data_IF_450406440719
#
_entry.id   IF_450406440719
#
_cell.length_a   1.000
_cell.length_b   1.000
_cell.length_c   1.000
_cell.angle_alpha   90.00
_cell.angle_beta   90.00
_cell.angle_gamma   90.00
#
_symmetry.space_group_name_H-M   'P 1'
#
loop_
_entity.id
_entity.type
_entity.pdbx_description
1 polymer ?
#
# COMPACT_ATOMS: atom_id res chain seq x y z
N UNK A 1 -40.54 2.19 67.70
CA UNK A 1 -40.68 4.10 67.37
C UNK A 1 -39.64 3.89 66.09
N UNK A 2 -40.52 3.97 65.06
CA UNK A 2 -40.73 5.66 64.10
C UNK A 2 -39.72 6.18 64.07
N UNK A 3 -39.31 6.89 62.57
CA UNK A 3 -40.11 6.52 61.32
C UNK A 3 -38.85 6.35 60.16
N UNK A 4 -38.81 5.98 59.30
CA UNK A 4 -38.95 6.07 57.68
C UNK A 4 -40.06 7.37 57.36
N UNK A 5 -40.00 8.25 56.55
CA UNK A 5 -40.84 8.82 55.63
C UNK A 5 -40.75 9.20 54.79
N UNK A 6 -41.08 7.93 53.69
CA UNK A 6 -41.38 7.69 52.44
C UNK A 6 -42.69 8.09 52.39
N UNK A 7 -43.12 8.99 51.62
CA UNK A 7 -44.37 9.90 51.39
C UNK A 7 -44.63 11.15 50.56
N UNK A 8 -44.55 11.91 49.26
CA UNK A 8 -45.28 11.34 48.33
C UNK A 8 -44.58 11.54 47.08
N UNK A 9 -44.36 10.13 46.46
CA UNK A 9 -45.82 9.83 45.34
C UNK A 9 -45.30 11.39 44.36
N UNK A 10 -44.89 11.56 43.49
CA UNK A 10 -45.35 11.04 42.03
C UNK A 10 -46.40 11.78 42.18
N UNK A 11 -46.67 13.04 40.74
CA UNK A 11 -47.13 12.84 39.40
C UNK A 11 -47.12 14.09 38.96
N UNK A 12 -46.52 14.22 37.55
CA UNK A 12 -46.64 14.86 36.55
C UNK A 12 -47.19 16.41 36.36
N UNK A 13 -46.00 16.71 36.09
CA UNK A 13 -46.57 17.63 34.09
C UNK A 13 -45.61 18.44 33.88
N UNK A 14 -44.27 18.16 33.59
CA UNK A 14 -44.42 18.51 32.39
C UNK A 14 -45.55 19.42 31.19
N UNK A 15 -44.66 20.07 31.08
CA UNK A 15 -44.48 21.20 30.29
C UNK A 15 -44.04 22.14 29.96
N UNK A 16 -42.41 21.44 29.52
CA UNK A 16 -42.41 22.70 28.10
C UNK A 16 -41.80 24.13 28.09
N UNK A 17 -40.71 25.00 27.74
CA UNK A 17 -39.84 24.45 26.62
C UNK A 17 -39.10 25.33 26.69
N UNK A 18 -38.13 25.07 26.18
CA UNK A 18 -37.16 25.55 25.12
C UNK A 18 -36.06 27.15 25.47
N UNK A 19 -34.99 26.75 25.28
CA UNK A 19 -34.03 28.12 24.85
C UNK A 19 -32.77 28.55 25.73
N UNK A 20 -31.87 27.76 25.40
CA UNK A 20 -30.28 28.11 25.29
C UNK A 20 -29.67 28.62 26.73
N UNK A 21 -28.71 28.75 26.65
CA UNK A 21 -27.26 28.03 26.37
C UNK A 21 -25.71 28.92 26.54
N UNK A 22 -25.05 28.79 26.65
CA UNK A 22 -23.41 28.68 26.99
C UNK A 22 -23.14 29.03 28.38
N UNK A 23 -22.34 28.09 29.12
CA UNK A 23 -20.94 28.13 29.85
C UNK A 23 -20.33 26.86 30.12
N UNK A 24 -19.60 26.92 29.19
CA UNK A 24 -17.88 26.51 29.35
C UNK A 24 -17.79 25.07 30.35
N UNK A 25 -17.26 24.29 29.67
CA UNK A 25 -16.72 23.10 30.50
C UNK A 25 -14.83 23.03 30.01
N UNK A 26 -14.14 23.20 31.30
CA UNK A 26 -12.82 23.58 30.96
C UNK A 26 -12.46 21.85 30.04
N UNK A 27 -12.11 21.92 28.68
CA UNK A 27 -11.41 20.66 28.15
C UNK A 27 -10.04 20.40 29.37
N UNK A 28 -10.19 18.91 30.35
CA UNK A 28 -8.65 18.54 30.59
C UNK A 28 -7.51 18.92 29.85
N UNK A 29 -6.53 19.44 30.02
CA UNK A 29 -5.16 19.28 28.82
C UNK A 29 -4.90 17.95 28.62
N UNK A 30 -5.73 17.39 27.23
CA UNK A 30 -5.16 16.18 26.74
C UNK A 30 -3.72 16.42 26.47
N UNK A 31 -2.72 15.46 27.08
CA UNK A 31 -1.73 15.38 26.29
C UNK A 31 -1.85 15.11 24.85
N UNK A 32 -1.18 15.86 24.25
CA UNK A 32 -1.06 16.28 22.64
C UNK A 32 -0.25 14.67 22.21
N UNK A 33 -1.15 13.90 22.02
CA UNK A 33 -0.78 12.43 21.25
C UNK A 33 -0.04 12.71 20.30
N UNK A 34 1.13 13.51 20.42
CA UNK A 34 2.39 13.31 19.23
C UNK A 34 2.77 12.00 18.67
N UNK A 35 2.00 11.97 17.46
CA UNK A 35 2.26 10.40 17.15
C UNK A 35 2.61 10.80 15.60
N UNK A 36 2.84 11.71 15.41
CA UNK A 36 4.43 12.01 14.02
C UNK A 36 5.00 10.35 15.18
N UNK A 37 5.75 9.95 13.54
CA UNK A 37 6.68 8.86 13.96
C UNK A 37 7.75 9.23 15.03
N UNK A 38 7.80 9.01 16.14
CA UNK A 38 9.09 8.99 16.90
C UNK A 38 10.19 10.31 16.01
N UNK A 39 10.45 9.64 15.10
CA UNK A 39 11.83 9.86 14.06
C UNK A 39 11.68 11.22 13.50
N UNK A 40 10.47 11.66 13.50
CA UNK A 40 10.09 12.83 12.80
C UNK A 40 11.34 13.91 13.29
N UNK A 41 11.61 14.71 12.42
CA UNK A 41 13.13 15.31 12.32
C UNK A 41 12.51 17.36 12.10
N UNK A 42 10.98 17.38 11.95
CA UNK A 42 10.76 18.78 11.57
C UNK A 42 10.92 19.01 9.79
N UNK A 43 11.50 17.91 9.19
CA UNK A 43 11.79 18.42 7.57
C UNK A 43 10.59 19.04 7.16
N UNK A 44 11.19 19.89 6.17
CA UNK A 44 10.25 20.68 5.44
C UNK A 44 9.21 20.03 3.74
N UNK A 45 9.46 18.49 3.96
CA UNK A 45 8.52 18.18 3.41
C UNK A 45 7.89 16.58 4.03
N UNK A 46 6.99 16.33 4.37
CA UNK A 46 6.56 14.66 4.85
C UNK A 46 6.06 13.78 3.87
N UNK A 47 6.40 12.78 3.50
CA UNK A 47 6.10 11.86 2.71
C UNK A 47 6.00 10.80 3.37
N UNK A 48 4.46 10.54 3.33
CA UNK A 48 3.75 9.07 3.66
C UNK A 48 3.62 8.79 2.74
N UNK A 49 4.26 6.72 3.03
CA UNK A 49 3.84 6.38 1.64
C UNK A 49 3.27 4.92 1.71
N UNK A 50 1.99 3.88 1.33
CA UNK A 50 1.89 2.79 1.87
C UNK A 50 2.71 1.50 0.86
N UNK A 51 4.01 2.24 0.52
CA UNK A 51 4.04 0.81 -0.49
C UNK A 51 5.88 1.26 -0.76
N UNK A 52 5.96 1.92 -1.72
CA UNK A 52 6.97 2.64 -2.73
C UNK A 52 6.82 4.03 -2.82
N UNK A 53 7.82 4.86 -2.54
CA UNK A 53 7.74 6.09 -2.80
C UNK A 53 7.74 6.25 -4.23
N UNK A 54 6.97 7.48 -5.06
CA UNK A 54 7.20 7.95 -6.25
C UNK A 54 8.35 8.59 -6.53
N UNK A 55 8.82 9.93 -5.50
CA UNK A 55 9.81 9.72 -5.52
C UNK A 55 11.04 9.74 -4.53
N UNK A 56 12.02 9.11 -5.53
CA UNK A 56 13.55 9.08 -4.27
C UNK A 56 14.08 9.71 -3.50
N UNK A 57 15.04 9.52 -2.01
CA UNK A 57 15.86 10.39 -1.49
C UNK A 57 16.69 10.89 -2.60
N UNK A 58 16.99 10.25 -3.04
CA UNK A 58 18.17 10.59 -4.04
C UNK A 58 17.88 11.34 -5.25
N UNK A 59 16.99 11.49 -5.81
CA UNK A 59 16.06 12.23 -6.85
C UNK A 59 15.69 13.82 -6.31
N UNK A 60 15.06 13.56 -4.96
CA UNK A 60 14.55 14.36 -4.11
C UNK A 60 15.48 15.39 -3.50
N UNK A 61 17.13 15.00 -2.96
CA UNK A 61 18.33 15.57 -2.68
C UNK A 61 19.01 16.08 -3.70
N UNK A 62 19.12 15.79 -4.86
CA UNK A 62 19.77 15.82 -5.93
C UNK A 62 19.14 17.15 -6.61
N UNK A 63 17.30 17.18 -6.27
CA UNK A 63 16.88 18.27 -6.89
C UNK A 63 16.65 19.69 -6.32
N UNK A 64 16.45 19.25 -4.72
CA UNK A 64 16.09 20.29 -3.76
C UNK A 64 16.98 20.64 -2.95
N UNK A 65 16.94 21.57 -2.11
CA UNK A 65 17.63 21.90 -1.06
C UNK A 65 16.79 21.92 -0.20
N UNK A 66 16.05 21.31 0.09
CA UNK A 66 14.99 21.65 1.62
C UNK A 66 15.41 19.75 2.02
N UNK A 67 14.62 19.24 3.34
CA UNK A 67 15.09 18.33 3.64
C UNK A 67 13.30 17.73 3.73
N UNK A 68 13.47 16.45 3.53
CA UNK A 68 12.05 14.92 3.43
C UNK A 68 12.67 14.20 4.47
N UNK A 69 11.39 13.76 4.83
CA UNK A 69 10.95 13.36 5.36
C UNK A 69 9.89 11.72 5.26
N UNK A 70 10.84 10.84 4.77
CA UNK A 70 9.90 9.34 4.65
C UNK A 70 8.66 8.69 5.88
N UNK A 71 7.68 8.86 5.62
CA UNK A 71 6.98 8.02 6.81
C UNK A 71 6.27 6.50 5.96
N UNK A 72 7.12 5.61 5.54
CA UNK A 72 6.47 4.32 4.95
C UNK A 72 6.25 3.55 5.76
N UNK A 73 4.92 3.23 5.62
CA UNK A 73 4.44 2.21 6.28
C UNK A 73 3.18 0.92 5.18
N UNK A 74 3.64 -0.20 5.78
CA UNK A 74 2.24 -0.87 5.67
C UNK A 74 1.43 -0.61 6.18
N UNK A 75 -0.23 -0.19 5.29
CA UNK A 75 -1.54 -0.41 5.70
C UNK A 75 -2.19 -0.58 4.97
N UNK A 76 -3.40 -0.59 5.42
CA UNK A 76 -4.45 -0.86 4.25
C UNK A 76 -5.70 0.28 4.16
N UNK A 77 -6.66 0.35 3.98
CA UNK A 77 -7.71 0.86 3.61
C UNK A 77 -8.25 1.41 5.41
N UNK A 78 -8.29 1.13 6.02
CA UNK A 78 -9.30 0.96 7.07
C UNK A 78 -8.27 1.12 8.29
N UNK A 79 -6.90 0.70 8.23
CA UNK A 79 -6.02 0.93 8.75
C UNK A 79 -4.97 2.63 8.81
N UNK A 80 -5.57 3.03 7.45
CA UNK A 80 -5.01 4.45 7.07
C UNK A 80 -6.04 5.10 7.82
N UNK A 81 -7.43 4.68 7.88
CA UNK A 81 -8.51 5.61 8.22
C UNK A 81 -8.51 5.61 9.85
N UNK A 82 -8.14 4.91 10.16
CA UNK A 82 -7.60 4.83 11.78
C UNK A 82 -6.52 5.60 11.97
N UNK A 83 -5.37 6.09 11.50
CA UNK A 83 -4.14 6.90 11.54
C UNK A 83 -5.01 8.66 11.26
N UNK A 84 -5.79 8.46 10.47
CA UNK A 84 -6.62 9.94 10.82
C UNK A 84 -7.59 10.05 11.58
N UNK A 85 -8.42 9.19 11.82
CA UNK A 85 -9.37 9.32 13.10
C UNK A 85 -8.66 9.19 14.46
N UNK A 86 -7.70 8.81 14.20
CA UNK A 86 -6.55 8.85 15.73
C UNK A 86 -5.75 9.81 15.76
N UNK A 87 -5.67 10.82 15.16
CA UNK A 87 -5.22 12.12 14.75
C UNK A 87 -3.38 12.07 14.40
N UNK A 88 -3.08 11.10 14.26
CA UNK A 88 -1.81 10.65 13.86
C UNK A 88 -0.77 11.74 12.94
N UNK A 89 -1.82 12.14 12.55
CA UNK A 89 -0.90 13.53 10.98
C UNK A 89 -1.04 15.33 11.59
N UNK A 90 -1.54 14.55 13.21
CA UNK A 90 -1.91 16.42 13.54
C UNK A 90 -1.12 17.28 13.62
N UNK A 91 0.67 16.81 14.03
CA UNK A 91 1.19 18.03 14.35
C UNK A 91 1.92 18.15 13.05
N UNK A 92 1.38 18.05 11.91
CA UNK A 92 1.47 18.58 10.53
C UNK A 92 1.09 20.12 10.21
N UNK A 93 2.25 20.91 10.33
CA UNK A 93 1.71 22.08 9.74
C UNK A 93 3.09 23.02 9.03
N UNK A 94 2.50 24.10 8.17
CA UNK A 94 3.63 24.92 7.56
C UNK A 94 4.74 24.41 6.63
N UNK A 95 4.29 22.97 6.03
CA UNK A 95 4.93 22.33 5.13
C UNK A 95 4.57 21.83 4.05
N UNK A 96 5.04 20.96 3.16
CA UNK A 96 4.77 20.37 1.97
C UNK A 96 4.21 18.85 2.84
N UNK A 97 2.92 18.05 2.66
CA UNK A 97 2.40 16.96 3.02
C UNK A 97 2.22 16.44 1.99
N UNK A 98 3.06 15.21 1.55
CA UNK A 98 2.74 13.89 0.27
C UNK A 98 2.15 12.74 0.63
N UNK A 99 1.34 12.66 0.63
CA UNK A 99 0.18 11.08 0.54
C UNK A 99 0.23 10.21 -0.66
N UNK A 100 1.71 9.38 -0.53
CA UNK A 100 1.46 8.40 -1.39
C UNK A 100 0.99 6.92 -1.84
N UNK A 101 -0.14 7.21 -1.89
CA UNK A 101 -0.65 5.70 -1.98
C UNK A 101 -1.25 5.13 -3.27
N UNK A 102 -0.55 3.91 -3.14
CA UNK A 102 -1.05 3.22 -4.21
C UNK A 102 -1.78 1.74 -4.67
N UNK A 103 -1.59 1.05 -3.10
CA UNK A 103 -1.93 0.07 -2.98
C UNK A 103 -3.79 0.10 -2.77
N UNK A 104 -4.26 0.66 -2.17
CA UNK A 104 -5.56 0.76 -2.09
C UNK A 104 -6.22 2.09 -2.53
N UNK A 105 -7.75 2.46 -2.42
CA UNK A 105 -8.60 3.67 -2.83
C UNK A 105 -8.93 4.25 -1.68
N UNK A 106 -8.08 4.96 -0.90
CA UNK A 106 -8.84 5.70 0.28
C UNK A 106 -9.79 5.75 0.69
N UNK A 107 -10.54 5.85 1.58
CA UNK A 107 -11.98 6.47 1.57
C UNK A 107 -12.55 7.74 1.84
N UNK A 108 -13.03 8.48 0.39
CA UNK A 108 -12.99 9.65 0.17
C UNK A 108 -13.34 11.05 0.97
N UNK A 109 -14.03 10.18 2.04
CA UNK A 109 -15.12 11.50 3.04
C UNK A 109 -13.31 11.75 3.83
N UNK A 110 -12.84 10.49 4.55
CA UNK A 110 -11.67 10.62 5.08
C UNK A 110 -10.33 11.19 4.61
N UNK A 111 -10.31 11.33 2.85
CA UNK A 111 -9.72 11.84 2.46
C UNK A 111 -9.31 13.47 2.86
N UNK A 112 -10.89 13.74 2.48
CA UNK A 112 -11.41 15.20 2.38
C UNK A 112 -11.37 15.75 3.80
N UNK A 113 -11.37 14.68 5.10
CA UNK A 113 -10.82 15.70 6.34
C UNK A 113 -9.66 15.95 6.35
N UNK A 114 -8.89 15.08 5.91
CA UNK A 114 -7.19 15.34 6.28
C UNK A 114 -6.88 16.08 5.77
N UNK A 115 -6.91 16.38 3.97
CA UNK A 115 -6.71 16.97 3.50
C UNK A 115 -6.99 18.85 3.76
N UNK A 116 -8.52 19.22 4.04
CA UNK A 116 -8.95 20.05 4.79
C UNK A 116 -8.36 20.80 6.04
N UNK A 117 -7.67 19.80 6.48
CA UNK A 117 -7.23 19.98 7.89
C UNK A 117 -5.52 20.37 7.75
N UNK A 118 -5.00 19.94 6.83
CA UNK A 118 -4.01 20.39 6.25
C UNK A 118 -3.61 21.59 5.82
N UNK A 119 -4.80 21.75 4.86
CA UNK A 119 -4.75 23.13 4.40
C UNK A 119 -4.85 24.14 5.40
N UNK A 120 -5.79 24.15 6.17
CA UNK A 120 -6.22 24.67 7.64
C UNK A 120 -5.16 25.09 8.33
N UNK A 121 -4.19 23.60 8.43
CA UNK A 121 -2.54 24.04 9.04
C UNK A 121 -1.30 25.05 8.01
N UNK A 122 -1.95 25.33 6.97
CA UNK A 122 -1.18 26.20 6.41
C UNK A 122 0.09 25.22 5.75
N UNK A 123 -0.57 23.75 5.34
CA UNK A 123 0.74 22.84 4.70
C UNK A 123 0.02 22.95 3.06
N UNK A 124 0.81 22.35 2.48
CA UNK A 124 0.85 22.39 0.82
C UNK A 124 0.75 20.67 0.85
N UNK A 125 -0.43 20.39 0.05
CA UNK A 125 -1.26 19.48 0.09
C UNK A 125 -0.57 18.46 -1.44
N UNK A 126 0.11 17.10 -1.29
CA UNK A 126 0.27 16.12 -2.43
C UNK A 126 -0.56 15.01 -2.20
N UNK A 127 -1.28 14.52 -3.09
CA UNK A 127 -1.53 13.25 -3.32
C UNK A 127 -1.35 12.35 -4.30
N UNK A 128 -0.44 11.50 -4.12
CA UNK A 128 0.05 10.03 -5.07
C UNK A 128 -1.00 9.45 -5.37
N UNK A 129 -1.16 8.99 -6.50
CA UNK A 129 -2.28 7.42 -6.38
C UNK A 129 -1.93 6.44 -7.54
N UNK A 130 -2.11 5.20 -7.54
CA UNK A 130 -2.41 4.46 -8.54
C UNK A 130 -3.81 4.63 -9.74
N UNK A 131 -4.41 5.33 -8.80
CA UNK A 131 -5.73 5.28 -9.69
C UNK A 131 -6.18 6.85 -9.86
N UNK A 132 -7.16 6.76 -11.40
CA UNK A 132 -7.35 7.62 -11.95
C UNK A 132 -8.47 8.50 -11.11
N UNK A 133 -8.95 9.95 -11.19
CA UNK A 133 -9.98 10.29 -11.03
C UNK A 133 -11.16 9.81 -10.65
N UNK A 134 -11.41 9.38 -11.89
CA UNK A 134 -12.79 8.63 -11.81
C UNK A 134 -12.78 6.94 -11.27
N UNK A 135 -11.68 6.46 -10.52
CA UNK A 135 -11.76 5.56 -10.12
C UNK A 135 -12.49 5.58 -8.34
N UNK A 136 -12.02 6.66 -8.43
CA UNK A 136 -12.65 7.40 -6.65
C UNK A 136 -14.66 7.53 -6.60
N UNK A 137 -14.87 7.04 -5.53
CA UNK A 137 -16.80 7.15 -5.58
C UNK A 137 -17.08 8.90 -5.80
N UNK A 138 -15.95 9.62 -4.93
CA UNK A 138 -16.47 11.03 -5.22
C UNK A 138 -15.31 11.93 -5.52
N UNK A 139 -15.03 12.77 -5.57
CA UNK A 139 -13.90 14.01 -6.08
C UNK A 139 -13.35 14.86 -4.98
N UNK A 140 -14.99 15.31 -4.25
CA UNK A 140 -14.74 16.47 -3.23
C UNK A 140 -13.09 16.89 -2.44
N UNK A 141 -12.58 15.61 -2.04
CA UNK A 141 -10.96 15.50 -1.73
C UNK A 141 -9.97 16.49 -2.10
N UNK A 142 -10.21 16.41 -4.13
CA UNK A 142 -9.08 17.19 -4.61
C UNK A 142 -9.33 18.51 -4.67
N UNK A 143 -10.62 19.16 -4.32
CA UNK A 143 -10.19 20.78 -3.84
C UNK A 143 -9.43 21.08 -2.41
N UNK A 144 -9.05 20.22 -1.88
CA UNK A 144 -8.18 20.37 -0.94
C UNK A 144 -6.53 19.80 -0.94
N UNK A 145 -6.36 19.38 -2.57
CA UNK A 145 -4.91 18.61 -3.14
C UNK A 145 -4.79 19.73 -3.62
N UNK A 146 -3.41 19.73 -3.42
CA UNK A 146 -3.13 21.01 -4.20
C UNK A 146 -2.19 20.11 -5.53
N UNK A 147 -1.50 19.04 -4.99
CA UNK A 147 -0.81 18.17 -6.26
C UNK A 147 -1.50 17.08 -6.00
N UNK A 148 -2.14 16.93 -7.50
CA UNK A 148 -2.77 15.42 -7.55
C UNK A 148 -1.78 14.78 -8.51
N UNK A 149 -1.32 13.23 -8.37
CA UNK A 149 -0.16 12.78 -9.33
C UNK A 149 -1.18 11.22 -9.61
N UNK A 150 -1.87 11.29 -10.33
CA UNK A 150 -1.92 9.76 -11.15
C UNK A 150 -0.35 8.83 -11.20
N UNK A 151 0.01 8.41 -10.08
CA UNK A 151 1.55 7.69 -10.21
C UNK A 151 0.63 6.09 -10.74
N UNK A 152 0.38 5.66 -11.72
CA UNK A 152 -0.05 4.55 -12.03
C UNK A 152 1.17 3.79 -12.48
N UNK A 153 0.76 2.60 -10.90
CA UNK A 153 2.06 1.63 -11.02
C UNK A 153 2.22 1.01 -12.01
N UNK A 154 1.83 1.11 -12.97
CA UNK A 154 1.84 0.29 -14.13
C UNK A 154 3.25 0.42 -15.03
N UNK A 155 3.84 1.82 -15.20
CA UNK A 155 4.90 1.74 -15.67
C UNK A 155 6.16 0.96 -15.58
N UNK A 156 6.34 1.16 -14.28
CA UNK A 156 7.72 0.09 -13.65
C UNK A 156 7.23 -1.30 -13.60
N UNK A 157 5.81 -1.70 -13.04
CA UNK A 157 5.79 -3.42 -13.05
C UNK A 157 5.24 -3.65 -14.21
N UNK A 158 4.59 -3.00 -15.03
CA UNK A 158 4.11 -3.78 -16.48
C UNK A 158 5.89 -3.91 -17.21
N UNK A 159 6.44 -3.25 -17.28
CA UNK A 159 7.54 -2.99 -17.83
C UNK A 159 8.51 -4.67 -17.19
N UNK A 160 8.59 -4.46 -15.62
CA UNK A 160 8.86 -5.53 -14.49
C UNK A 160 8.60 -7.21 -15.35
N UNK A 161 6.98 -7.37 -14.97
CA UNK A 161 6.01 -8.20 -15.43
C UNK A 161 6.61 -8.94 -17.11
N UNK A 162 6.41 -7.68 -17.77
CA UNK A 162 6.38 -8.28 -19.16
C UNK A 162 7.68 -8.64 -19.14
N UNK A 163 8.84 -7.85 -18.64
CA UNK A 163 10.36 -8.62 -19.06
C UNK A 163 10.87 -10.00 -18.21
N UNK A 164 9.67 -10.02 -17.07
CA UNK A 164 10.08 -11.23 -16.17
C UNK A 164 9.30 -12.39 -17.52
N UNK A 165 7.96 -12.48 -17.72
CA UNK A 165 7.37 -13.09 -18.46
C UNK A 165 7.51 -13.36 -20.04
N UNK A 166 8.54 -12.58 -20.75
CA UNK A 166 8.89 -12.52 -22.02
C UNK A 166 10.57 -13.38 -21.74
N UNK A 167 11.18 -13.20 -20.38
CA UNK A 167 12.32 -14.14 -20.51
C UNK A 167 11.56 -16.05 -19.98
N UNK A 168 10.71 -16.27 -19.35
CA UNK A 168 9.95 -17.31 -19.56
C UNK A 168 9.58 -17.70 -20.67
N UNK A 169 8.61 -17.21 -21.20
CA UNK A 169 8.02 -17.18 -22.33
C UNK A 169 8.85 -17.77 -23.34
N UNK A 170 9.78 -16.87 -23.66
CA UNK A 170 11.39 -17.13 -24.23
C UNK A 170 11.97 -18.95 -24.37
N UNK A 171 11.81 -19.23 -23.16
CA UNK A 171 12.80 -20.36 -22.54
C UNK A 171 11.31 -21.57 -22.77
N UNK A 172 10.42 -21.03 -22.83
CA UNK A 172 9.23 -22.01 -23.00
C UNK A 172 8.41 -22.58 -21.47
N UNK A 173 8.94 -21.75 -20.38
CA UNK A 173 8.59 -22.62 -19.02
C UNK A 173 7.77 -21.96 -18.07
N UNK A 174 6.75 -20.78 -19.20
CA UNK A 174 5.73 -20.46 -17.75
C UNK A 174 4.82 -21.61 -17.30
N UNK A 175 4.02 -22.25 -18.25
CA UNK A 175 3.42 -23.45 -17.89
C UNK A 175 3.62 -24.67 -16.87
N UNK A 176 4.99 -24.54 -17.16
CA UNK A 176 5.73 -25.74 -16.18
C UNK A 176 6.48 -25.13 -14.64
N UNK A 177 6.16 -23.69 -14.49
CA UNK A 177 6.57 -22.86 -13.65
C UNK A 177 5.11 -23.01 -12.47
N UNK A 178 5.67 -22.89 -10.94
CA UNK A 178 5.27 -22.51 -9.76
C UNK A 178 5.55 -21.12 -9.68
N UNK A 179 4.75 -20.18 -9.28
CA UNK A 179 4.66 -18.59 -9.48
C UNK A 179 4.56 -18.45 -7.61
N UNK A 180 5.80 -18.02 -6.89
CA UNK A 180 5.68 -17.64 -5.54
C UNK A 180 5.05 -16.08 -5.02
N UNK A 181 4.62 -16.00 -4.72
CA UNK A 181 4.59 -14.25 -3.88
C UNK A 181 4.84 -14.74 -2.80
N UNK A 182 5.30 -12.79 -2.30
CA UNK A 182 5.80 -12.95 -0.95
C UNK A 182 4.00 -12.34 0.03
N UNK A 183 3.81 -12.57 0.76
CA UNK A 183 2.41 -12.44 1.37
C UNK A 183 2.71 -10.68 1.60
N UNK A 184 3.80 -10.24 1.74
CA UNK A 184 3.94 -8.33 1.87
C UNK A 184 3.30 -8.26 0.62
N UNK A 185 3.57 -8.65 -0.97
CA UNK A 185 2.66 -8.13 -2.01
C UNK A 185 1.54 -8.57 -2.57
N UNK A 186 0.81 -8.67 -1.44
CA UNK A 186 -0.74 -9.13 -1.45
C UNK A 186 -1.55 -8.29 -0.20
N UNK A 187 -0.35 -8.00 1.11
CA UNK A 187 -0.66 -7.90 2.23
C UNK A 187 -1.66 -8.45 2.59
N UNK A 188 -1.01 -9.71 3.57
CA UNK A 188 -1.59 -11.41 3.56
C UNK A 188 -2.95 -11.36 4.53
N UNK A 189 -3.21 -9.81 4.93
CA UNK A 189 -4.49 -9.55 5.57
C UNK A 189 -5.53 -9.17 5.03
N UNK A 190 -5.23 -9.39 3.28
CA UNK A 190 -6.32 -9.27 2.23
C UNK A 190 -6.66 -10.68 1.95
N UNK A 191 -6.04 -11.55 2.02
CA UNK A 191 -6.20 -13.33 1.60
C UNK A 191 -7.46 -13.99 2.68
N UNK A 192 -7.58 -13.79 3.84
CA UNK A 192 -8.19 -14.23 4.67
C UNK A 192 -9.63 -13.87 4.55
N UNK A 193 -10.67 -14.71 3.87
CA UNK A 193 -11.76 -14.83 3.61
C UNK A 193 -12.80 -14.17 2.46
N UNK A 194 -11.21 -14.15 1.35
CA UNK A 194 -12.21 -13.21 -0.35
C UNK A 194 -11.85 -14.58 -0.78
N UNK A 195 -12.63 -14.13 -1.98
CA UNK A 195 -12.49 -14.82 -3.40
C UNK A 195 -11.36 -13.87 -4.06
N UNK A 196 -10.89 -15.38 -5.07
CA UNK A 196 -9.77 -14.71 -6.18
C UNK A 196 -10.13 -13.30 -6.83
N UNK A 197 -11.49 -13.56 -7.40
CA UNK A 197 -11.94 -11.87 -8.05
C UNK A 197 -12.09 -10.77 -7.03
N UNK A 198 -12.54 -10.92 -5.66
CA UNK A 198 -12.28 -9.40 -4.86
C UNK A 198 -10.82 -9.65 -4.72
N UNK A 199 -9.95 -10.25 -4.66
CA UNK A 199 -8.36 -10.30 -4.25
C UNK A 199 -7.90 -9.49 -5.68
N UNK A 200 -7.87 -9.64 -6.36
CA UNK A 200 -7.63 -9.37 -7.69
C UNK A 200 -8.30 -7.92 -7.58
N UNK A 201 -9.68 -7.72 -7.33
CA UNK A 201 -10.25 -6.31 -7.55
C UNK A 201 -9.20 -5.34 -6.67
N UNK A 202 -8.73 -5.72 -5.87
CA UNK A 202 -8.43 -5.10 -4.28
C UNK A 202 -7.05 -5.22 -4.67
N UNK A 203 -6.07 -5.91 -5.05
CA UNK A 203 -4.70 -5.84 -5.12
C UNK A 203 -4.51 -5.58 -6.70
N UNK A 204 -4.47 -4.13 -7.19
CA UNK A 204 -3.67 -3.89 -8.42
C UNK A 204 -2.28 -4.81 -8.77
N UNK A 205 -1.69 -5.06 -7.77
CA UNK A 205 -0.33 -5.94 -8.08
C UNK A 205 -0.88 -7.20 -8.68
N UNK A 206 -2.07 -7.89 -8.41
CA UNK A 206 -1.90 -9.20 -8.35
C UNK A 206 -3.14 -9.32 -9.60
N UNK A 207 -3.78 -7.85 -9.62
CA UNK A 207 -4.40 -8.08 -10.68
C UNK A 207 -3.42 -8.05 -12.20
N UNK A 208 -2.33 -7.45 -12.41
CA UNK A 208 -1.86 -6.97 -12.90
C UNK A 208 -0.72 -8.21 -13.28
N UNK A 209 -0.01 -9.02 -12.90
CA UNK A 209 0.73 -9.76 -12.86
C UNK A 209 -0.37 -11.25 -13.56
N UNK A 210 -1.16 -11.58 -12.70
CA UNK A 210 -2.33 -12.32 -13.45
C UNK A 210 -2.70 -12.31 -14.87
N UNK A 211 -2.86 -11.07 -15.11
CA UNK A 211 -3.20 -10.92 -16.02
C UNK A 211 -2.53 -10.66 -17.32
N UNK A 212 -0.90 -10.15 -17.19
CA UNK A 212 0.47 -10.36 -17.70
C UNK A 212 0.80 -11.71 -17.99
N UNK A 213 0.58 -12.43 -16.59
CA UNK A 213 0.67 -14.05 -16.65
C UNK A 213 0.28 -14.73 -17.51
N UNK A 214 -1.35 -14.35 -17.67
CA UNK A 214 -2.59 -15.52 -18.91
C UNK A 214 -2.54 -14.31 -20.10
N UNK A 215 -1.90 -13.02 -20.57
CA UNK A 215 -1.70 -12.69 -21.94
C UNK A 215 -0.67 -13.62 -22.60
N UNK A 216 0.58 -13.81 -21.68
CA UNK A 216 1.60 -14.35 -22.12
C UNK A 216 1.53 -15.88 -22.54
N UNK A 217 0.87 -16.70 -21.33
CA UNK A 217 1.00 -17.87 -21.77
C UNK A 217 -0.49 -18.20 -22.79
N UNK A 218 -1.36 -17.71 -22.85
CA UNK A 218 -2.43 -17.49 -24.50
C UNK A 218 -2.56 -17.01 -25.33
N UNK A 219 -2.10 -15.57 -25.12
CA UNK A 219 -2.43 -14.50 -26.20
C UNK A 219 -3.81 -13.88 -26.27
N UNK A 220 -4.68 -14.09 -25.07
CA UNK A 220 -6.05 -13.23 -24.46
C UNK A 220 -6.06 -12.74 -23.68
N UNK A 221 -7.06 -11.48 -23.79
CA UNK A 221 -7.28 -10.84 -22.71
C UNK A 221 -8.14 -11.25 -22.20
N UNK A 222 -8.25 -11.50 -20.57
CA UNK A 222 -9.56 -12.19 -19.60
C UNK A 222 -9.90 -11.20 -18.80
N UNK A 223 -11.32 -11.68 -18.34
CA UNK A 223 -11.99 -10.78 -17.23
C UNK A 223 -11.59 -10.80 -16.27
N UNK A 224 -11.51 -10.45 -15.00
CA UNK A 224 -10.91 -10.85 -13.54
C UNK A 224 -11.99 -11.85 -12.99
N UNK A 225 -13.30 -11.84 -13.90
CA UNK A 225 -13.99 -12.91 -13.25
C UNK A 225 -13.64 -14.16 -13.40
N UNK A 226 -12.56 -13.83 -14.76
CA UNK A 226 -12.60 -15.61 -15.82
C UNK A 226 -11.06 -15.78 -14.98
N UNK A 227 -10.46 -15.46 -14.96
CA UNK A 227 -9.22 -15.42 -13.97
C UNK A 227 -8.80 -16.81 -13.65
N UNK A 228 -9.56 -17.06 -12.51
CA UNK A 228 -9.69 -18.52 -11.96
C UNK A 228 -9.50 -19.60 -12.65
N UNK A 229 -10.31 -19.34 -13.81
CA UNK A 229 -10.78 -21.23 -14.49
C UNK A 229 -9.92 -20.34 -16.07
N UNK A 230 -9.35 -19.55 -15.96
CA UNK A 230 -7.96 -19.59 -16.64
C UNK A 230 -6.81 -20.11 -16.25
N UNK A 231 -6.26 -19.82 -15.35
CA UNK A 231 -5.17 -20.47 -14.22
C UNK A 231 -5.68 -21.90 -14.32
N UNK A 232 -6.94 -22.06 -14.12
CA UNK A 232 -6.55 -23.78 -14.06
C UNK A 232 -7.09 -24.51 -15.81
N UNK A 233 -7.32 -23.76 -16.44
CA UNK A 233 -7.28 -24.01 -17.97
C UNK A 233 -5.80 -24.27 -18.56
N UNK A 234 -4.64 -23.36 -18.17
CA UNK A 234 -3.16 -23.12 -18.22
C UNK A 234 -2.59 -23.80 -17.34
N UNK A 235 -3.55 -24.96 -16.07
CA UNK A 235 -2.44 -25.32 -15.45
C UNK A 235 -1.42 -24.49 -14.49
N UNK A 236 -1.55 -23.29 -14.00
CA UNK A 236 -0.62 -22.59 -13.42
C UNK A 236 -1.08 -22.55 -11.93
N UNK A 237 -0.06 -22.59 -11.37
CA UNK A 237 -0.41 -22.31 -9.68
C UNK A 237 0.50 -21.37 -9.39
N UNK A 238 -0.17 -20.87 -8.28
CA UNK A 238 0.37 -19.57 -7.87
C UNK A 238 0.22 -19.63 -6.50
N UNK A 239 1.31 -19.77 -5.40
CA UNK A 239 1.25 -19.79 -4.13
C UNK A 239 1.94 -18.46 -3.17
N UNK A 240 1.05 -18.09 -2.38
CA UNK A 240 1.38 -16.94 -1.22
C UNK A 240 2.00 -17.27 -0.03
N UNK A 241 3.41 -16.98 -0.08
CA UNK A 241 3.82 -17.32 1.68
C UNK A 241 2.90 -16.40 2.62
N UNK A 242 2.64 -17.50 3.44
CA UNK A 242 2.16 -16.25 4.67
C UNK A 242 2.64 -16.69 5.88
N UNK A 243 4.19 -16.69 6.31
CA UNK A 243 4.48 -17.29 7.41
C UNK A 243 5.05 -18.31 7.74
N UNK A 244 5.82 -18.87 8.66
CA UNK A 244 6.16 -20.03 9.14
C UNK A 244 6.68 -20.85 8.40
N UNK A 245 6.92 -20.76 7.05
CA UNK A 245 7.10 -21.85 5.62
C UNK A 245 5.54 -22.01 5.56
N UNK A 246 4.47 -21.45 5.77
CA UNK A 246 3.20 -21.72 4.85
C UNK A 246 2.83 -21.27 3.93
N UNK A 247 2.43 -21.82 2.99
CA UNK A 247 1.79 -21.25 2.03
C UNK A 247 0.54 -21.25 1.42
N UNK A 248 -0.55 -19.98 1.06
CA UNK A 248 -1.70 -20.54 0.14
C UNK A 248 -1.56 -20.42 -1.00
N UNK A 249 -2.47 -21.72 -1.79
CA UNK A 249 -2.40 -21.51 -3.29
C UNK A 249 -3.62 -20.79 -3.69
N UNK A 250 -3.52 -19.83 -4.36
CA UNK A 250 -4.43 -18.96 -4.93
C UNK A 250 -5.77 -19.56 -5.59
N UNK A 251 -5.44 -20.68 -6.28
CA UNK A 251 -6.42 -21.60 -6.93
C UNK A 251 -7.35 -23.03 -6.39
N UNK A 252 -6.61 -23.37 -5.51
CA UNK A 252 -7.08 -24.58 -5.15
C UNK A 252 -7.88 -23.51 -3.03
N UNK A 253 -7.01 -22.40 -2.65
CA UNK A 253 -7.22 -21.90 -1.25
C UNK A 253 -6.85 -23.02 -0.25
N UNK A 254 -6.16 -24.15 -0.78
CA UNK A 254 -5.54 -24.92 0.20
C UNK A 254 -4.27 -23.89 0.97
N UNK A 255 -3.97 -24.47 2.30
CA UNK A 255 -2.51 -24.04 2.96
C UNK A 255 -1.92 -25.12 2.77
N UNK A 256 -0.89 -25.12 2.73
CA UNK A 256 0.63 -25.86 2.66
C UNK A 256 1.95 -25.25 3.50
N UNK A 257 2.40 -26.52 3.76
CA UNK A 257 3.64 -26.15 4.58
C UNK A 257 4.85 -27.05 3.94
N UNK A 258 5.91 -26.15 3.20
CA UNK A 258 6.73 -26.46 2.24
C UNK A 258 8.13 -26.39 3.43
N UNK A 259 8.81 -26.93 2.84
CA UNK A 259 10.38 -26.67 4.34
C UNK A 259 11.81 -26.61 2.86
N UNK A 260 11.61 -27.49 1.40
CA UNK A 260 12.32 -26.81 0.57
C UNK A 260 11.38 -26.56 -1.11
N UNK A 261 12.26 -26.15 -1.60
CA UNK A 261 11.14 -25.88 -3.11
C UNK A 261 10.94 -27.02 -4.18
N UNK A 262 12.04 -28.24 -4.17
CA UNK A 262 11.68 -29.29 -3.97
C UNK A 262 10.83 -30.02 -3.67
N UNK A 263 10.14 -30.06 -2.35
CA UNK A 263 8.95 -30.38 -2.06
C UNK A 263 7.82 -29.62 -2.95
N UNK A 264 7.76 -28.45 -2.64
CA UNK A 264 6.85 -27.77 -3.97
C UNK A 264 6.83 -28.27 -5.13
N UNK A 265 8.09 -28.32 -6.01
CA UNK A 265 8.36 -29.04 -7.44
C UNK A 265 7.44 -30.20 -7.63
N UNK A 266 7.39 -31.12 -6.67
CA UNK A 266 7.25 -32.55 -6.69
C UNK A 266 5.38 -32.16 -6.17
N UNK A 267 5.21 -31.77 -5.40
CA UNK A 267 3.74 -31.55 -4.93
C UNK A 267 2.83 -31.22 -6.70
N UNK A 268 3.47 -30.14 -6.88
CA UNK A 268 2.64 -29.29 -8.22
C UNK A 268 3.09 -30.43 -9.47
N UNK A 269 3.79 -30.98 -9.67
CA UNK A 269 4.79 -31.92 -10.51
C UNK A 269 5.23 -30.51 -11.78
N UNK A 270 5.91 -29.85 -11.16
CA UNK A 270 6.73 -28.67 -12.18
C UNK A 270 7.73 -28.87 -11.77
N UNK A 271 8.44 -28.02 -13.07
CA UNK A 271 9.86 -28.29 -13.12
C UNK A 271 11.23 -27.10 -12.79
N UNK A 272 10.24 -25.83 -12.71
CA UNK A 272 10.79 -24.47 -12.11
C UNK A 272 9.76 -23.91 -11.17
N UNK A 273 10.66 -23.06 -10.59
CA UNK A 273 10.37 -21.68 -9.68
C UNK A 273 10.00 -20.75 -9.80
N UNK A 274 9.05 -19.56 -10.12
CA UNK A 274 9.69 -18.36 -10.38
C UNK A 274 8.76 -17.44 -9.06
N UNK A 275 10.08 -16.67 -8.18
CA UNK A 275 9.89 -16.00 -7.24
C UNK A 275 9.60 -14.63 -7.44
N UNK A 276 8.58 -14.03 -6.78
CA UNK A 276 7.91 -12.49 -7.01
C UNK A 276 7.73 -11.93 -5.33
N UNK A 277 8.97 -10.84 -5.07
CA UNK A 277 8.16 -10.17 -4.45
C UNK A 277 9.10 -8.53 -4.06
N UNK A 278 8.89 -8.00 -2.80
CA UNK A 278 9.73 -6.43 -2.73
C UNK A 278 10.98 -7.19 -2.10
N UNK A 279 12.30 -6.39 -2.13
CA UNK A 279 13.51 -6.33 -1.49
C UNK A 279 13.71 -6.57 -0.42
N UNK A 280 12.42 -6.28 0.32
CA UNK A 280 12.13 -6.54 1.63
C UNK A 280 11.53 -7.69 1.70
N UNK A 281 11.65 -9.27 1.19
CA UNK A 281 10.99 -10.22 1.57
C UNK A 281 11.12 -10.62 2.86
N UNK A 282 9.78 -11.26 3.76
CA UNK A 282 9.40 -11.43 4.75
C UNK A 282 10.73 -12.90 4.91
N UNK A 283 11.78 -12.10 5.95
CA UNK A 283 12.99 -12.63 6.19
C UNK A 283 12.94 -14.29 5.90
N UNK A 284 12.79 -14.93 6.85
CA UNK A 284 11.74 -15.96 6.48
C UNK A 284 11.81 -16.68 5.33
N UNK A 285 11.25 -16.17 4.45
CA UNK A 285 11.26 -16.13 2.61
C UNK A 285 12.01 -16.00 2.29
N UNK A 286 13.04 -15.14 1.79
CA UNK A 286 14.44 -14.49 2.14
C UNK A 286 15.10 -15.78 2.04
N UNK A 287 15.47 -16.37 3.41
CA UNK A 287 15.80 -17.45 4.01
C UNK A 287 15.65 -19.09 2.86
N UNK A 288 14.57 -19.13 3.11
CA UNK A 288 13.98 -20.18 2.45
C UNK A 288 14.23 -20.67 0.66
N UNK A 289 13.92 -19.35 -0.07
CA UNK A 289 14.77 -19.38 -1.20
C UNK A 289 15.66 -19.38 -1.45
N UNK A 290 16.57 -18.71 -0.72
CA UNK A 290 18.07 -18.94 -0.63
C UNK A 290 18.96 -19.99 -0.70
N UNK A 291 18.01 -20.63 1.11
CA UNK A 291 18.61 -21.82 1.09
C UNK A 291 18.43 -23.25 -0.05
N UNK A 292 17.42 -23.06 -1.01
CA UNK A 292 17.01 -24.41 -1.71
C UNK A 292 17.39 -23.57 -2.64
N UNK A 293 18.78 -22.71 -3.26
CA UNK A 293 19.45 -22.75 -4.94
C UNK A 293 18.05 -22.58 -5.71
N UNK A 294 16.67 -21.52 -4.95
CA UNK A 294 15.78 -21.08 -6.28
C UNK A 294 17.05 -19.64 -6.52
N UNK A 295 17.56 -19.14 -7.96
CA UNK A 295 17.59 -18.15 -8.44
C UNK A 295 16.61 -17.32 -8.35
N UNK A 296 17.19 -16.19 -7.72
CA UNK A 296 16.08 -15.19 -7.44
C UNK A 296 15.34 -13.99 -8.71
N UNK A 297 14.95 -14.99 -9.56
CA UNK A 297 15.02 -14.49 -10.68
C UNK A 297 13.95 -13.17 -11.16
N UNK A 298 13.06 -12.90 -10.12
CA UNK A 298 12.89 -11.13 -10.06
C UNK A 298 12.35 -11.27 -9.09
N UNK A 299 12.94 -10.39 -8.56
CA UNK A 299 12.80 -9.52 -7.41
C UNK A 299 12.78 -7.96 -7.54
N UNK A 300 11.32 -7.57 -6.98
CA UNK A 300 10.57 -5.86 -7.33
C UNK A 300 12.08 -5.17 -6.05
N UNK A 301 13.19 -4.89 -6.58
CA UNK A 301 13.96 -3.76 -5.73
C UNK A 301 12.97 -2.99 -5.38
N UNK A 302 12.25 -2.93 -4.09
CA UNK A 302 11.48 -1.85 -3.41
C UNK A 302 12.39 -1.67 -2.23
N UNK A 303 13.10 -1.06 -2.49
CA UNK A 303 14.05 -0.26 -1.46
C UNK A 303 13.43 -0.16 -0.35
N UNK A 304 13.14 0.22 1.05
CA UNK A 304 12.87 0.93 1.73
C UNK A 304 14.54 1.58 1.22
N UNK A 305 14.90 2.97 1.32
CA UNK A 305 15.67 3.65 1.36
C UNK A 305 16.43 3.20 2.65
N UNK A 306 17.18 2.47 2.64
CA UNK A 306 18.53 2.19 3.77
C UNK A 306 19.07 3.61 4.21
N UNK A 307 18.55 3.59 5.60
CA UNK A 307 18.72 4.46 6.03
C UNK A 307 20.03 4.63 6.89
N UNK A 308 20.99 3.99 6.57
CA UNK A 308 22.42 3.96 7.39
C UNK A 308 23.34 5.14 6.09
N UNK A 309 24.00 5.81 7.29
CA UNK A 309 25.07 6.86 6.33
C UNK A 309 26.55 6.21 5.89
N UNK A 310 26.49 4.83 5.23
CA UNK A 310 26.71 4.45 4.61
C UNK A 310 26.54 3.28 3.23
N UNK A 311 25.47 4.31 2.64
CA UNK A 311 24.77 3.42 1.75
C UNK A 311 25.14 2.71 0.61
N UNK A 312 24.98 1.26 0.45
CA UNK A 312 25.06 0.57 0.05
C UNK A 312 24.18 -0.20 -1.26
N UNK A 313 24.36 0.58 -2.52
CA UNK A 313 23.65 0.75 -3.56
C UNK A 313 24.18 -0.48 -4.09
N UNK A 314 22.28 -1.63 -4.80
CA UNK A 314 23.43 -2.67 -5.72
C UNK A 314 21.88 -2.94 -6.36
N UNK A 315 21.30 -2.08 -7.75
CA UNK A 315 20.91 -2.96 -9.22
C UNK A 315 19.62 -3.53 -9.49
N UNK A 316 19.07 -2.70 -9.88
CA UNK A 316 18.31 -2.97 -11.14
C UNK A 316 19.18 -3.36 -12.06
N UNK A 317 19.34 -4.06 -13.03
CA UNK A 317 19.99 -5.31 -14.38
C UNK A 317 18.95 -4.49 -15.45
N UNK A 318 19.95 -3.22 -15.66
CA UNK A 318 19.66 -2.48 -17.16
C UNK A 318 18.19 -2.23 -17.43
N UNK A 319 17.65 -1.43 -16.70
CA UNK A 319 16.51 -0.58 -17.77
C UNK A 319 16.43 0.92 -17.70
N UNK A 320 17.43 1.56 -17.90
CA UNK A 320 16.89 2.84 -18.01
C UNK A 320 15.36 4.14 -18.23
N UNK A 321 14.81 3.75 -17.45
CA UNK A 321 13.55 4.36 -17.02
C UNK A 321 13.50 5.91 -16.50
N UNK A 322 12.40 6.95 -17.71
CA UNK A 322 12.33 7.66 -16.29
C UNK A 322 10.74 8.04 -16.01
N UNK A 323 10.62 7.96 -14.98
CA UNK A 323 9.06 8.20 -14.36
C UNK A 323 8.49 9.22 -14.50
N UNK A 324 7.29 9.07 -15.53
CA UNK A 324 6.81 10.42 -15.78
C UNK A 324 6.06 11.02 -14.62
N UNK A 325 5.30 9.82 -13.51
CA UNK A 325 5.45 10.08 -12.28
C UNK A 325 5.71 11.13 -11.70
N UNK A 326 6.98 10.51 -11.45
CA UNK A 326 8.10 11.16 -10.69
C UNK A 326 8.65 12.56 -11.47
N UNK A 327 8.73 12.96 -12.64
CA UNK A 327 8.67 14.09 -13.28
C UNK A 327 8.25 14.99 -13.19
N UNK A 328 6.68 14.47 -13.25
CA UNK A 328 5.71 15.39 -12.52
C UNK A 328 5.52 15.93 -10.97
N UNK A 329 5.97 15.15 -10.55
CA UNK A 329 6.00 15.39 -9.01
C UNK A 329 7.11 16.39 -8.38
N UNK A 330 8.13 16.08 -9.37
CA UNK A 330 9.35 17.05 -9.22
C UNK A 330 9.18 18.55 -9.50
N UNK A 331 8.79 18.63 -10.94
CA UNK A 331 8.36 19.77 -11.44
C UNK A 331 7.23 20.53 -10.51
N UNK A 332 6.04 19.69 -10.22
CA UNK A 332 5.13 20.43 -9.36
C UNK A 332 5.22 20.98 -7.75
N UNK A 333 6.35 20.20 -7.25
CA UNK A 333 7.44 20.87 -5.92
C UNK A 333 8.07 21.74 -6.33
N UNK A 334 8.93 22.13 -7.30
CA UNK A 334 9.47 23.61 -7.88
C UNK A 334 9.14 24.46 -7.35
N UNK A 335 7.74 24.87 -7.57
CA UNK A 335 7.18 26.30 -7.19
C UNK A 335 7.05 26.46 -5.84
N UNK A 336 7.33 25.12 -4.60
CA UNK A 336 7.04 25.47 -3.24
C UNK A 336 8.35 25.35 -2.50
N UNK A 337 9.14 24.51 -3.18
CA UNK A 337 10.34 23.36 -2.48
C UNK A 337 11.92 24.38 -3.29
N UNK A 338 11.52 25.69 -4.30
CA UNK A 338 12.65 25.98 -4.87
C UNK A 338 12.72 27.30 -4.44
N UNK A 339 11.73 27.99 -3.45
CA UNK A 339 11.50 29.33 -2.50
C UNK A 339 12.55 29.91 -1.30
N UNK A 340 12.68 28.25 -0.72
CA UNK A 340 13.54 28.49 0.40
C UNK A 340 14.73 27.86 0.03
#
# INVERSE_FOLDING_TARGET
MKKLNFKILSVFLAIAIVVSGAAVVVASPREEVNALSPNYDGSDVYYFCDLYPTLTYENFSNTFSASIFYDVRWVDQDQFREYIVYDYFYGLSNQVVIFDIKTFIPYTDVLYELFLRLKENNCVTGFVTSYSENDFPDTYFLDCVDIFVENAPSDKMDVYFSAAFEDLDTNRELSDTVYLLDGSVLNINFIINRDFEALCTTSYYLNKLIYDLLYFVSSIEYEICDYQNALDEWNINILVYVGNNQFVDLTTWERYTFYSSQEILEEYEKEYICSFGFDMFEEEFYWFLYNNGVDLNYLFEVTPLSYDCNGLDLRLNNFDYTDEAELYLVEALKDWLSVI
#
